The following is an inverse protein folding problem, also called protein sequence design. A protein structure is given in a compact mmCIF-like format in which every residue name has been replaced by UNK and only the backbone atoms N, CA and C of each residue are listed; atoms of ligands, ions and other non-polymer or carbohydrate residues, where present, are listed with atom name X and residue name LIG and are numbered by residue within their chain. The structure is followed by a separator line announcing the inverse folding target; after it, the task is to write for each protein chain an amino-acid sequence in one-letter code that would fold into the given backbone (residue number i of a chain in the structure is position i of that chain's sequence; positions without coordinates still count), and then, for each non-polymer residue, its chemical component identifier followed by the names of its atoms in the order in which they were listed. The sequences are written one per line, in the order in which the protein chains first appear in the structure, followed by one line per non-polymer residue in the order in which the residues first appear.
data_IF_544096125120
#
_entry.id   IF_544096125120
#
_cell.length_a   1.000
_cell.length_b   1.000
_cell.length_c   1.000
_cell.angle_alpha   90.00
_cell.angle_beta   90.00
_cell.angle_gamma   90.00
#
_symmetry.space_group_name_H-M   'P 1'
#
loop_
_entity.id
_entity.type
_entity.pdbx_description
1 polymer ?
#
# COMPACT_ATOMS: atom_id res chain seq x y z
N UNK A 1 -2.20 -51.70 23.25
CA UNK A 1 -1.91 -50.68 23.56
C UNK A 1 -2.08 -50.02 22.97
N UNK A 2 -3.44 -49.23 22.72
CA UNK A 2 -3.97 -47.71 22.25
C UNK A 2 -2.96 -47.02 22.75
N UNK A 3 -2.28 -46.10 21.58
CA UNK A 3 -1.81 -44.71 22.24
C UNK A 3 -2.17 -43.54 21.21
N UNK A 4 -3.71 -42.91 22.24
CA UNK A 4 -4.03 -41.67 21.78
C UNK A 4 -3.10 -40.66 21.80
N UNK A 5 -2.88 -40.10 20.26
CA UNK A 5 -1.97 -39.13 20.43
C UNK A 5 -2.82 -37.63 19.76
N UNK A 6 -3.40 -36.90 20.27
CA UNK A 6 -3.67 -35.36 20.14
C UNK A 6 -4.55 -35.24 19.25
N UNK A 7 -6.01 -34.72 19.13
CA UNK A 7 -6.88 -33.91 18.18
C UNK A 7 -6.12 -32.28 18.48
N UNK A 8 -5.55 -32.22 17.15
CA UNK A 8 -5.01 -31.06 16.64
C UNK A 8 -6.86 -30.35 16.55
N UNK A 9 -6.16 -29.66 17.98
CA UNK A 9 -7.34 -28.80 18.31
C UNK A 9 -7.24 -28.03 17.01
N UNK A 10 -8.51 -27.47 16.20
CA UNK A 10 -8.55 -26.19 15.42
C UNK A 10 -9.15 -25.06 16.08
N UNK A 11 -8.03 -24.53 16.74
CA UNK A 11 -8.10 -23.32 17.44
C UNK A 11 -8.31 -22.25 16.31
N UNK A 12 -9.83 -21.97 15.80
CA UNK A 12 -10.45 -21.06 15.42
C UNK A 12 -9.76 -19.58 15.07
N UNK A 13 -9.11 -19.69 14.44
CA UNK A 13 -8.12 -18.19 14.65
C UNK A 13 -9.03 -17.48 14.16
N UNK A 14 -9.72 -16.50 15.05
CA UNK A 14 -10.35 -15.39 14.93
C UNK A 14 -9.99 -14.24 13.78
N UNK A 15 -8.40 -14.10 13.86
CA UNK A 15 -7.81 -13.11 13.72
C UNK A 15 -7.59 -13.57 12.38
N UNK A 16 -7.51 -14.30 11.67
CA UNK A 16 -7.28 -14.82 10.82
C UNK A 16 -8.54 -14.95 9.84
N UNK A 17 -9.86 -15.28 10.28
CA UNK A 17 -11.21 -15.44 9.81
C UNK A 17 -11.55 -14.05 9.49
N UNK A 18 -10.94 -13.03 10.26
CA UNK A 18 -11.52 -11.52 10.36
C UNK A 18 -10.44 -10.75 9.22
N UNK A 19 -9.39 -11.53 8.92
CA UNK A 19 -8.44 -10.93 7.73
C UNK A 19 -8.92 -11.72 6.20
N UNK A 20 -9.33 -12.71 6.19
CA UNK A 20 -10.02 -13.51 5.02
C UNK A 20 -11.20 -12.33 4.41
N UNK A 21 -11.89 -12.26 6.03
CA UNK A 21 -13.68 -11.63 5.45
C UNK A 21 -13.55 -9.99 5.43
N UNK A 22 -11.85 -9.35 6.29
CA UNK A 22 -12.05 -8.15 5.84
C UNK A 22 -11.04 -7.56 4.72
N UNK A 23 -9.82 -8.50 4.34
CA UNK A 23 -9.19 -7.71 3.06
C UNK A 23 -8.99 -8.70 2.28
N UNK A 24 -9.19 -10.11 2.23
CA UNK A 24 -9.24 -11.01 0.90
C UNK A 24 -10.49 -11.13 0.54
N UNK A 25 -11.40 -10.09 0.66
CA UNK A 25 -12.70 -10.67 -0.12
C UNK A 25 -12.63 -10.17 -1.57
N UNK A 26 -11.51 -8.63 -1.77
CA UNK A 26 -11.61 -8.47 -2.95
C UNK A 26 -10.35 -9.09 -4.07
N UNK A 27 -9.57 -10.51 -3.20
CA UNK A 27 -8.84 -10.48 -3.52
C UNK A 27 -9.19 -11.64 -4.78
N UNK A 28 -8.36 -11.22 -5.74
CA UNK A 28 -8.87 -12.83 -6.95
C UNK A 28 -7.67 -13.69 -6.87
N UNK A 29 -8.12 -14.31 -6.11
CA UNK A 29 -6.95 -16.21 -5.59
C UNK A 29 -8.04 -16.76 -6.75
N UNK A 30 -6.80 -17.57 -7.40
CA UNK A 30 -7.59 -18.42 -8.38
C UNK A 30 -8.15 -19.38 -7.98
N UNK A 31 -9.12 -19.90 -8.45
CA UNK A 31 -10.22 -20.74 -8.31
C UNK A 31 -9.77 -22.00 -8.64
N UNK A 32 -8.47 -22.41 -9.86
CA UNK A 32 -8.43 -23.93 -9.93
C UNK A 32 -7.73 -24.56 -8.57
N UNK A 33 -7.26 -23.50 -7.58
CA UNK A 33 -6.24 -23.69 -6.58
C UNK A 33 -7.15 -24.78 -5.94
N UNK A 34 -6.37 -25.95 -5.43
CA UNK A 34 -6.33 -26.90 -4.64
C UNK A 34 -6.74 -26.90 -3.20
N UNK A 35 -7.96 -26.85 -2.09
CA UNK A 35 -8.24 -26.56 -0.88
C UNK A 35 -6.96 -26.54 -0.42
N UNK A 36 -6.25 -27.40 0.04
CA UNK A 36 -4.71 -27.36 0.83
C UNK A 36 -3.23 -26.37 0.20
N UNK A 37 -3.79 -25.70 -1.30
CA UNK A 37 -2.75 -24.80 -1.49
C UNK A 37 -3.59 -23.77 -1.48
N UNK A 38 -5.13 -23.28 -1.16
CA UNK A 38 -5.75 -21.93 -0.85
C UNK A 38 -5.56 -21.75 1.00
N UNK A 39 -4.88 -22.85 1.75
CA UNK A 39 -5.00 -22.61 2.49
C UNK A 39 -3.77 -22.61 3.34
N UNK A 40 -2.75 -22.88 2.69
CA UNK A 40 -1.34 -22.35 2.66
C UNK A 40 -1.44 -21.26 2.41
N UNK A 41 -1.45 -20.79 1.28
CA UNK A 41 -1.49 -19.54 0.55
C UNK A 41 -1.95 -18.52 1.86
N UNK A 42 -3.08 -18.46 2.17
CA UNK A 42 -3.35 -18.04 3.31
C UNK A 42 -3.19 -17.82 4.73
N UNK A 43 -2.54 -18.39 4.67
CA UNK A 43 -1.58 -19.01 5.86
C UNK A 43 -0.66 -17.94 5.52
N UNK A 44 0.43 -17.95 4.55
CA UNK A 44 1.51 -17.23 4.20
C UNK A 44 1.32 -15.41 4.09
N UNK A 45 0.00 -15.12 3.34
CA UNK A 45 -0.76 -13.94 3.32
C UNK A 45 -0.74 -13.47 5.27
N UNK A 46 -1.38 -14.19 5.57
CA UNK A 46 -1.93 -13.64 7.34
C UNK A 46 -0.16 -13.94 7.86
N UNK A 47 0.57 -14.83 7.92
CA UNK A 47 1.94 -14.19 8.37
C UNK A 47 2.67 -12.98 8.24
N UNK A 48 2.80 -12.93 6.43
CA UNK A 48 3.32 -11.83 6.18
C UNK A 48 2.71 -10.52 5.77
N UNK A 49 1.41 -10.35 6.63
CA UNK A 49 0.63 -9.00 6.35
C UNK A 49 1.21 -7.94 6.75
N UNK A 50 1.91 -7.81 7.70
CA UNK A 50 2.53 -6.32 8.04
C UNK A 50 4.18 -5.81 7.04
N UNK A 51 4.11 -7.10 5.88
CA UNK A 51 4.98 -6.73 4.53
C UNK A 51 4.52 -6.03 3.29
N UNK A 52 3.02 -5.96 3.68
CA UNK A 52 1.95 -5.47 2.28
C UNK A 52 1.59 -3.99 2.87
N UNK A 53 1.85 -3.35 1.94
CA UNK A 53 1.35 -1.56 2.12
C UNK A 53 0.12 -1.68 2.46
N UNK A 54 -0.36 -1.09 3.77
CA UNK A 54 -2.03 -1.13 4.01
C UNK A 54 -2.20 0.64 3.81
N UNK A 55 -3.41 1.11 3.29
CA UNK A 55 -3.95 2.36 3.34
C UNK A 55 -3.69 3.30 4.06
N UNK A 56 -3.57 2.46 5.62
CA UNK A 56 -2.86 3.45 6.88
C UNK A 56 -1.15 3.70 7.14
N UNK A 57 -0.98 2.83 6.55
CA UNK A 57 0.90 3.37 6.35
C UNK A 57 1.14 4.03 5.34
N UNK A 58 2.27 5.29 5.89
CA UNK A 58 2.84 5.84 4.13
C UNK A 58 3.65 4.96 3.60
N UNK A 59 3.53 5.22 2.21
CA UNK A 59 4.80 4.58 1.79
C UNK A 59 6.57 5.49 2.27
N UNK A 60 6.03 6.23 2.34
CA UNK A 60 7.33 7.42 2.98
C UNK A 60 8.28 7.13 3.80
N UNK A 61 7.80 5.83 4.66
CA UNK A 61 8.24 5.28 6.01
C UNK A 61 9.75 4.46 5.92
N UNK A 62 9.87 4.28 4.61
CA UNK A 62 11.21 3.76 4.39
C UNK A 62 12.19 4.55 4.46
N UNK A 63 12.82 4.42 5.69
CA UNK A 63 14.20 5.50 5.88
C UNK A 63 15.57 4.98 5.02
N UNK A 64 16.41 5.56 4.73
CA UNK A 64 17.12 5.61 4.01
C UNK A 64 17.74 5.51 2.33
N UNK A 65 16.28 5.91 1.81
CA UNK A 65 16.04 5.99 0.41
C UNK A 65 15.87 7.51 -0.09
N UNK A 66 16.51 9.11 0.70
CA UNK A 66 16.64 10.23 0.07
C UNK A 66 17.54 10.14 -0.71
N UNK A 67 16.74 10.60 -2.14
CA UNK A 67 18.01 11.19 -2.12
C UNK A 67 18.19 12.56 -2.43
N UNK A 68 19.42 12.92 -2.49
CA UNK A 68 20.26 14.23 -2.07
C UNK A 68 20.69 14.93 -3.98
N UNK A 69 19.71 15.63 -3.95
CA UNK A 69 19.65 16.24 -6.06
C UNK A 69 20.63 17.66 -5.52
N UNK A 70 21.60 17.61 -5.88
CA UNK A 70 22.62 19.02 -6.06
C UNK A 70 22.84 19.57 -7.56
N UNK A 71 22.18 20.93 -7.93
CA UNK A 71 22.47 22.20 -8.84
C UNK A 71 23.45 21.82 -9.14
N UNK A 72 23.72 21.73 -10.92
CA UNK A 72 25.27 21.79 -10.97
C UNK A 72 25.29 23.52 -11.69
N UNK A 73 24.46 24.30 -11.01
CA UNK A 73 24.60 25.59 -11.43
C UNK A 73 24.29 26.55 -10.41
N UNK A 74 24.82 27.64 -10.74
CA UNK A 74 25.40 29.19 -9.64
C UNK A 74 23.99 29.46 -9.67
N UNK A 75 23.73 30.39 -8.55
CA UNK A 75 22.33 31.47 -8.45
C UNK A 75 22.56 32.77 -9.15
N UNK A 76 20.98 32.89 -9.31
CA UNK A 76 19.98 32.79 -8.56
C UNK A 76 19.26 31.79 -9.10
N UNK A 77 18.78 31.16 -7.47
CA UNK A 77 17.72 30.00 -7.87
C UNK A 77 16.66 30.59 -6.86
N UNK A 78 15.14 29.86 -7.21
CA UNK A 78 14.67 28.92 -8.25
C UNK A 78 14.67 29.73 -9.93
N UNK A 79 14.75 29.24 -10.43
CA UNK A 79 14.48 29.84 -12.04
C UNK A 79 12.54 29.89 -11.70
N UNK A 80 12.13 30.99 -11.90
CA UNK A 80 10.64 31.30 -12.12
C UNK A 80 10.26 30.48 -12.27
N UNK A 81 9.03 29.76 -11.70
CA UNK A 81 8.70 28.66 -12.47
C UNK A 81 7.49 29.42 -13.48
N UNK A 82 7.78 28.85 -14.49
CA UNK A 82 7.27 29.17 -15.62
C UNK A 82 5.68 29.27 -15.73
N UNK A 83 5.25 30.57 -15.53
CA UNK A 83 3.98 30.69 -15.35
C UNK A 83 2.49 30.24 -14.93
N UNK A 84 1.35 30.71 -15.10
CA UNK A 84 0.71 29.73 -14.09
C UNK A 84 0.73 28.72 -15.08
N UNK A 85 0.33 27.24 -13.89
CA UNK A 85 0.11 26.07 -14.24
C UNK A 85 -1.08 26.20 -15.95
N UNK A 86 -0.93 25.34 -16.80
CA UNK A 86 -1.75 25.16 -18.09
C UNK A 86 -3.05 24.37 -17.77
N UNK A 87 -3.98 25.30 -17.83
CA UNK A 87 -5.84 24.82 -17.69
C UNK A 87 -6.17 23.81 -18.35
N UNK A 88 -6.52 22.75 -16.71
CA UNK A 88 -7.03 21.39 -17.22
C UNK A 88 -8.33 21.52 -17.50
N UNK A 89 -8.60 20.70 -18.18
CA UNK A 89 -10.09 21.04 -18.48
C UNK A 89 -11.08 19.66 -17.20
N UNK A 90 -12.54 20.30 -16.61
CA UNK A 90 -13.10 20.22 -15.71
C UNK A 90 -13.36 18.32 -15.56
N UNK A 91 -12.95 17.72 -16.27
CA UNK A 91 -13.23 15.88 -16.37
C UNK A 91 -12.12 15.31 -16.27
N UNK A 92 -10.73 16.27 -16.60
CA UNK A 92 -9.19 16.23 -16.06
C UNK A 92 -8.95 16.40 -14.84
N UNK A 93 -9.41 17.59 -14.66
CA UNK A 93 -9.48 17.93 -12.94
C UNK A 93 -9.85 16.84 -12.50
N UNK A 94 -10.74 16.52 -12.18
CA UNK A 94 -11.83 15.75 -11.37
C UNK A 94 -11.54 14.15 -11.00
N UNK A 95 -10.61 13.83 -12.36
CA UNK A 95 -9.62 12.80 -12.16
C UNK A 95 -8.80 12.82 -11.60
N UNK A 96 -7.91 13.59 -12.19
CA UNK A 96 -6.67 14.06 -11.46
C UNK A 96 -6.99 14.12 -9.53
N UNK A 97 -8.00 15.01 -9.02
CA UNK A 97 -7.84 15.00 -8.07
C UNK A 97 -7.97 14.00 -6.97
N UNK A 98 -9.16 12.73 -7.42
CA UNK A 98 -8.86 11.49 -7.01
C UNK A 98 -7.15 11.00 -6.76
N UNK A 99 -6.44 11.10 -7.34
CA UNK A 99 -5.21 10.31 -7.92
C UNK A 99 -4.50 11.05 -6.88
N UNK A 100 -4.57 12.54 -6.71
CA UNK A 100 -3.52 13.18 -6.12
C UNK A 100 -4.30 13.57 -4.30
N UNK A 101 -5.29 12.54 -4.07
CA UNK A 101 -5.65 12.74 -2.63
C UNK A 101 -4.94 11.59 -2.16
N UNK A 102 -5.43 10.30 -3.29
CA UNK A 102 -4.69 9.40 -3.09
C UNK A 102 -3.22 9.44 -2.37
N UNK A 103 -2.82 9.98 -3.10
CA UNK A 103 -0.88 9.95 -3.23
C UNK A 103 -0.86 11.30 -2.23
N UNK A 104 -1.54 12.14 -1.77
CA UNK A 104 -1.16 12.60 0.07
C UNK A 104 -1.22 11.83 1.21
N UNK A 105 -2.63 10.88 1.06
CA UNK A 105 -2.76 9.95 2.01
C UNK A 105 -1.45 8.63 2.30
N UNK A 106 -1.14 8.57 0.93
CA UNK A 106 -0.16 7.69 1.32
C UNK A 106 1.52 8.25 1.62
N UNK A 107 1.70 9.71 1.65
CA UNK A 107 2.58 10.19 2.24
C UNK A 107 3.61 10.22 0.82
N UNK A 108 3.44 10.52 -0.22
CA UNK A 108 4.33 10.57 -1.59
C UNK A 108 4.03 12.23 -1.55
N UNK A 109 2.83 12.87 -1.51
CA UNK A 109 2.71 14.17 -2.04
C UNK A 109 2.64 14.59 -0.73
N UNK A 110 3.17 15.81 -0.47
CA UNK A 110 3.31 16.80 0.55
C UNK A 110 2.85 18.51 0.33
N UNK A 111 1.87 19.47 0.69
CA UNK A 111 1.66 20.61 0.44
C UNK A 111 3.55 21.20 0.99
N UNK A 112 4.15 22.13 -0.12
CA UNK A 112 4.70 22.93 0.36
C UNK A 112 4.68 24.56 0.23
N UNK A 113 5.12 25.25 0.91
CA UNK A 113 4.92 26.70 0.97
C UNK A 113 5.49 27.18 -0.17
N UNK A 114 4.90 28.51 -0.68
CA UNK A 114 5.54 29.45 -1.16
C UNK A 114 6.67 30.05 -0.42
N UNK A 115 8.12 29.52 -0.57
CA UNK A 115 9.05 31.07 -0.15
C UNK A 115 9.02 32.16 -0.47
#
# INVERSE_FOLDING_TARGET
MQKQISVISSVKDTYKDEFVTNQLVKAQINPSLSPKMRHYLIDVLYTYKNSFPSYNETLGTIKGNEVDMTLNIDRPYPPVLGGPAHPASSRGREALKKHIQVLIQLGVLRKVGHN
#
